data_IF_669531204950
#
_entry.id   IF_669531204950
#
_cell.length_a   1.000
_cell.length_b   1.000
_cell.length_c   1.000
_cell.angle_alpha   90.00
_cell.angle_beta   90.00
_cell.angle_gamma   90.00
#
_symmetry.space_group_name_H-M   'P 1'
#
loop_
_entity.id
_entity.type
_entity.pdbx_description
1 polymer ?
#
# COMPACT_ATOMS: atom_id res chain seq x y z
N UNK A 1 42.65 11.39 19.21
CA UNK A 1 44.40 10.79 18.47
C UNK A 1 43.49 9.38 18.16
N UNK A 2 43.33 8.98 16.96
CA UNK A 2 44.22 9.60 15.70
C UNK A 2 43.02 9.20 14.80
N UNK A 3 43.05 9.83 13.68
CA UNK A 3 42.92 9.54 12.45
C UNK A 3 43.36 8.74 11.39
N UNK A 4 42.45 8.06 10.43
CA UNK A 4 43.37 7.29 9.39
C UNK A 4 42.82 7.95 7.87
N UNK A 5 42.99 8.88 7.06
CA UNK A 5 42.67 9.00 6.01
C UNK A 5 43.04 7.80 5.09
N UNK A 6 42.55 7.86 3.86
CA UNK A 6 43.35 7.03 2.68
C UNK A 6 42.34 7.59 1.46
N UNK A 7 43.13 8.22 0.55
CA UNK A 7 42.71 8.73 -0.94
C UNK A 7 43.35 8.40 -2.13
N UNK A 8 42.75 8.07 -2.93
CA UNK A 8 43.38 8.45 -4.51
C UNK A 8 41.68 8.73 -5.47
N UNK A 9 41.81 9.28 -6.26
CA UNK A 9 42.32 9.73 -7.75
C UNK A 9 41.92 9.05 -8.61
N UNK A 10 41.66 8.61 -9.62
CA UNK A 10 41.31 10.10 -10.83
C UNK A 10 41.55 9.34 -11.88
N UNK A 11 40.34 9.47 -13.23
CA UNK A 11 40.43 9.59 -14.51
C UNK A 11 39.53 9.95 -15.57
N UNK A 12 38.81 10.63 -15.85
CA UNK A 12 39.60 11.52 -17.37
C UNK A 12 39.65 11.04 -18.26
N UNK A 13 38.59 11.48 -18.94
CA UNK A 13 38.38 11.66 -20.72
C UNK A 13 37.08 12.07 -21.15
N UNK A 14 37.17 13.42 -21.65
CA UNK A 14 36.46 14.35 -22.98
C UNK A 14 36.91 14.28 -24.15
N UNK A 15 36.28 13.88 -25.05
CA UNK A 15 36.03 14.38 -26.63
C UNK A 15 34.85 14.55 -27.31
N UNK A 16 34.66 15.83 -27.55
CA UNK A 16 33.38 16.77 -28.51
C UNK A 16 33.95 16.35 -29.90
N UNK A 17 32.98 16.28 -30.84
CA UNK A 17 32.25 17.38 -31.23
C UNK A 17 31.53 16.53 -33.08
N UNK A 18 30.87 17.69 -33.38
CA UNK A 18 29.44 17.84 -33.88
C UNK A 18 29.00 17.32 -35.16
N UNK A 19 27.75 16.81 -35.95
CA UNK A 19 26.44 17.18 -36.91
C UNK A 19 27.41 17.71 -38.28
N UNK A 20 26.29 17.87 -39.13
CA UNK A 20 25.62 17.00 -40.44
C UNK A 20 25.66 17.72 -41.96
N UNK A 21 25.10 17.51 -42.88
CA UNK A 21 23.55 17.73 -43.21
C UNK A 21 22.56 16.98 -44.57
N UNK A 22 21.63 17.36 -44.84
CA UNK A 22 20.35 16.75 -44.87
C UNK A 22 20.27 16.56 -46.45
N UNK A 23 19.53 16.07 -47.75
CA UNK A 23 18.36 16.22 -48.24
C UNK A 23 18.70 15.45 -50.09
N UNK A 24 17.63 14.95 -50.01
CA UNK A 24 17.05 14.92 -51.29
C UNK A 24 16.52 13.50 -51.86
N UNK A 25 15.50 12.89 -51.86
CA UNK A 25 14.57 13.05 -53.23
C UNK A 25 14.27 11.75 -54.19
N UNK A 26 13.35 11.40 -54.66
CA UNK A 26 12.73 10.51 -56.01
C UNK A 26 12.60 9.37 -56.23
N UNK A 27 11.36 8.80 -56.36
CA UNK A 27 11.00 7.79 -57.35
C UNK A 27 10.93 6.11 -56.97
N UNK A 28 10.12 5.35 -57.26
CA UNK A 28 9.38 4.14 -57.69
C UNK A 28 10.33 3.40 -58.31
N UNK A 29 9.61 1.89 -58.48
CA UNK A 29 9.14 0.98 -58.60
C UNK A 29 9.18 -0.55 -58.31
N UNK A 30 8.30 -1.20 -58.40
CA UNK A 30 7.90 -2.33 -57.86
C UNK A 30 8.90 -3.72 -58.67
N UNK A 31 9.06 -4.55 -57.15
CA UNK A 31 9.23 -5.76 -57.91
C UNK A 31 8.98 -7.20 -56.72
N UNK A 32 8.61 -8.03 -57.16
CA UNK A 32 7.64 -8.89 -55.95
C UNK A 32 8.84 -10.02 -55.32
N UNK A 33 9.53 -10.28 -54.24
CA UNK A 33 9.82 -11.57 -54.24
C UNK A 33 9.66 -12.25 -52.36
N UNK A 34 8.42 -13.21 -52.66
CA UNK A 34 7.72 -13.83 -51.39
C UNK A 34 8.77 -14.28 -49.92
N UNK A 35 8.24 -13.85 -49.38
CA UNK A 35 8.42 -14.49 -47.89
C UNK A 35 7.15 -14.37 -46.87
N UNK A 36 6.80 -15.80 -46.50
CA UNK A 36 5.58 -16.00 -45.36
C UNK A 36 6.32 -15.11 -44.74
N UNK A 37 5.08 -14.12 -44.25
CA UNK A 37 5.34 -13.56 -42.80
C UNK A 37 4.83 -14.55 -41.65
N UNK A 38 5.25 -14.89 -40.84
CA UNK A 38 5.21 -16.02 -40.06
C UNK A 38 4.03 -14.88 -39.17
N UNK A 39 2.34 -15.11 -38.61
CA UNK A 39 1.57 -14.91 -37.63
C UNK A 39 2.16 -14.44 -36.56
N UNK A 40 2.84 -13.39 -36.41
CA UNK A 40 3.00 -13.32 -34.95
C UNK A 40 1.60 -12.55 -34.04
N UNK A 41 0.71 -14.02 -33.73
CA UNK A 41 -0.61 -13.36 -33.08
C UNK A 41 -0.04 -13.20 -31.65
N UNK A 42 0.41 -11.95 -31.20
CA UNK A 42 0.66 -12.05 -29.65
C UNK A 42 -0.49 -11.19 -29.48
N UNK A 43 -1.69 -12.61 -28.84
CA UNK A 43 -2.81 -12.26 -28.36
C UNK A 43 -2.16 -11.76 -27.02
N UNK A 44 -2.13 -10.22 -26.85
CA UNK A 44 -2.05 -9.63 -25.90
C UNK A 44 -3.78 -9.80 -25.11
N UNK A 45 -3.42 -10.59 -23.98
CA UNK A 45 -4.08 -10.92 -23.09
C UNK A 45 -4.87 -9.38 -22.03
N UNK A 46 -6.26 -9.18 -22.33
CA UNK A 46 -6.55 -8.29 -21.57
C UNK A 46 -5.98 -7.39 -20.16
N UNK A 47 -5.24 -6.29 -20.09
CA UNK A 47 -4.46 -5.78 -18.92
C UNK A 47 -6.09 -6.07 -18.03
N UNK A 48 -5.66 -6.72 -17.24
CA UNK A 48 -6.75 -7.16 -15.82
C UNK A 48 -7.07 -5.32 -15.25
N UNK A 49 -9.16 -5.06 -15.72
CA UNK A 49 -9.36 -3.85 -15.38
C UNK A 49 -9.09 -3.42 -13.95
N UNK A 50 -8.36 -1.80 -14.32
CA UNK A 50 -7.51 -1.00 -13.31
C UNK A 50 -8.90 -1.01 -12.37
N UNK A 51 -8.74 -1.76 -11.61
CA UNK A 51 -9.78 -1.58 -10.10
C UNK A 51 -9.93 -0.35 -9.56
N UNK A 52 -11.22 0.14 -9.81
CA UNK A 52 -11.42 1.55 -9.83
C UNK A 52 -11.21 1.59 -8.04
N UNK A 53 -10.22 2.82 -7.91
CA UNK A 53 -9.87 2.85 -6.49
C UNK A 53 -11.39 3.17 -5.67
N UNK A 54 -11.50 2.36 -5.22
CA UNK A 54 -12.82 1.97 -4.51
C UNK A 54 -13.18 3.29 -3.55
N UNK A 55 -14.52 3.50 -3.38
CA UNK A 55 -15.03 4.88 -3.03
C UNK A 55 -14.63 4.65 -1.46
N UNK A 56 -14.20 6.02 -0.76
CA UNK A 56 -13.62 5.70 0.74
C UNK A 56 -13.12 7.06 1.20
N UNK A 57 -12.99 7.02 2.76
CA UNK A 57 -12.56 8.30 3.35
C UNK A 57 -11.06 8.46 3.18
N UNK A 58 -10.81 9.48 2.73
CA UNK A 58 -9.12 9.82 3.13
C UNK A 58 -8.84 9.70 4.31
N UNK A 59 -7.38 9.47 5.16
CA UNK A 59 -7.54 9.06 6.11
C UNK A 59 -6.56 11.06 6.49
N UNK A 60 -6.98 11.42 8.09
CA UNK A 60 -6.53 12.37 8.25
C UNK A 60 -5.32 12.55 8.97
N UNK A 61 -3.81 12.90 8.87
CA UNK A 61 -2.60 12.81 8.99
C UNK A 61 -2.44 13.42 9.87
N UNK A 62 -3.02 14.74 10.40
CA UNK A 62 -3.00 15.33 11.94
C UNK A 62 -3.82 14.97 12.84
N UNK A 63 -4.35 13.94 12.86
CA UNK A 63 -5.15 12.38 13.95
C UNK A 63 -4.10 11.53 14.14
N UNK A 64 -2.73 11.57 13.70
CA UNK A 64 -1.64 10.63 14.10
C UNK A 64 -1.66 10.78 15.72
N UNK A 65 -1.73 9.80 16.63
CA UNK A 65 -1.56 9.66 17.89
C UNK A 65 0.06 9.80 18.06
N UNK A 66 1.08 9.06 17.46
CA UNK A 66 1.87 8.72 17.67
C UNK A 66 3.20 8.99 16.79
N UNK A 67 4.06 9.17 17.42
CA UNK A 67 5.35 8.46 15.90
C UNK A 67 6.35 7.46 15.97
N UNK A 68 7.05 6.52 15.44
CA UNK A 68 7.68 5.09 15.67
C UNK A 68 8.67 4.92 14.82
N UNK A 69 10.08 4.56 15.32
CA UNK A 69 10.97 4.88 14.18
C UNK A 69 10.60 3.57 13.40
N UNK A 70 10.63 2.44 14.08
CA UNK A 70 10.24 0.86 13.28
C UNK A 70 9.08 0.16 13.85
N UNK A 71 8.07 -0.13 12.77
CA UNK A 71 7.09 -1.13 13.21
C UNK A 71 7.45 -2.03 14.47
N UNK A 72 6.68 -2.36 15.61
CA UNK A 72 6.96 -3.25 16.33
C UNK A 72 7.00 -5.00 15.66
N UNK A 73 7.52 -5.74 16.16
CA UNK A 73 7.75 -6.75 15.50
C UNK A 73 6.34 -7.94 15.35
N UNK A 74 5.29 -7.13 15.85
CA UNK A 74 3.32 -7.83 16.19
C UNK A 74 2.90 -7.71 14.60
N UNK A 75 3.45 -6.86 14.11
CA UNK A 75 3.18 -5.85 13.07
C UNK A 75 3.48 -6.19 11.92
N UNK A 76 2.94 -6.54 10.67
CA UNK A 76 3.11 -6.62 9.66
C UNK A 76 3.30 -6.07 8.71
N UNK A 77 4.70 -5.34 7.77
CA UNK A 77 4.78 -4.26 6.72
C UNK A 77 4.21 -4.56 5.56
N UNK A 78 2.91 -4.10 5.02
CA UNK A 78 2.40 -4.29 3.74
C UNK A 78 2.52 -3.15 2.70
N UNK A 79 3.43 -3.61 1.53
CA UNK A 79 3.88 -3.10 0.17
C UNK A 79 4.83 -1.81 0.73
N UNK A 80 5.52 -2.00 1.81
CA UNK A 80 6.60 -1.12 2.36
C UNK A 80 5.73 0.39 3.28
N UNK A 81 4.54 0.39 2.96
CA UNK A 81 3.54 2.12 3.01
C UNK A 81 3.00 1.63 4.56
N UNK A 82 2.22 0.24 5.01
CA UNK A 82 0.63 0.63 6.29
C UNK A 82 1.31 -1.12 6.88
N UNK A 83 2.01 -0.80 7.84
CA UNK A 83 2.01 -2.01 9.16
C UNK A 83 0.76 -2.40 9.90
N UNK A 84 0.32 -3.51 9.63
CA UNK A 84 -0.83 -3.81 10.43
C UNK A 84 -0.83 -5.04 11.48
N UNK A 85 -1.62 -4.79 12.52
CA UNK A 85 -1.04 -6.03 13.65
C UNK A 85 -1.66 -7.52 13.42
N UNK A 86 -0.43 -8.08 12.98
CA UNK A 86 -0.98 -9.66 12.87
C UNK A 86 -0.29 -10.26 14.08
N UNK A 87 0.12 -10.09 14.36
CA UNK A 87 1.21 -11.25 15.81
C UNK A 87 0.15 -10.63 16.84
N UNK A 88 0.94 -11.77 18.11
CA UNK A 88 0.69 -11.65 19.39
C UNK A 88 -0.91 -11.85 19.90
N UNK A 89 -1.36 -12.94 18.79
CA UNK A 89 -3.17 -13.61 19.66
C UNK A 89 -4.16 -12.71 18.39
N UNK A 90 -5.09 -13.31 18.82
CA UNK A 90 -6.28 -12.94 18.70
C UNK A 90 -6.74 -11.74 19.02
N UNK A 91 -6.99 -10.29 18.18
CA UNK A 91 -7.71 -9.03 18.57
C UNK A 91 -9.14 -8.91 19.16
N UNK A 92 -8.61 -8.85 20.63
CA UNK A 92 -10.39 -8.77 21.46
C UNK A 92 -11.26 -8.04 20.81
N UNK A 93 -12.42 -8.26 20.80
CA UNK A 93 -13.77 -8.11 19.37
C UNK A 93 -14.79 -8.03 21.06
N UNK A 94 -15.30 -6.25 21.41
CA UNK A 94 -16.08 -6.62 21.86
C UNK A 94 -17.60 -5.83 21.34
N UNK A 95 -18.58 -6.59 21.94
CA UNK A 95 -19.93 -6.01 21.27
C UNK A 95 -20.58 -5.02 21.87
N UNK A 96 -21.14 -4.14 21.08
CA UNK A 96 -21.88 -2.93 21.30
C UNK A 96 -23.61 -3.45 21.35
N UNK A 97 -23.92 -3.42 22.84
CA UNK A 97 -25.28 -3.87 22.57
C UNK A 97 -26.37 -2.40 22.27
N UNK A 98 -25.73 -1.67 21.76
CA UNK A 98 -26.86 -0.65 21.15
C UNK A 98 -27.00 -0.69 19.87
N UNK A 99 -25.75 -1.59 18.61
CA UNK A 99 -25.70 -1.72 17.81
C UNK A 99 -26.67 -3.30 17.62
N UNK A 100 -27.35 -2.87 16.21
CA UNK A 100 -27.99 -4.61 15.65
C UNK A 100 -27.00 -5.71 15.51
N UNK A 101 -27.47 -6.55 15.82
CA UNK A 101 -26.54 -7.66 15.94
C UNK A 101 -25.79 -8.31 14.28
N UNK A 102 -26.71 -8.04 13.53
CA UNK A 102 -26.73 -8.10 12.42
C UNK A 102 -25.54 -6.99 11.65
N UNK A 103 -25.49 -6.17 12.15
CA UNK A 103 -24.38 -4.98 11.73
C UNK A 103 -23.09 -5.16 11.65
N UNK A 104 -22.50 -4.76 10.51
CA UNK A 104 -21.14 -4.77 10.35
C UNK A 104 -20.54 -3.70 11.18
N UNK A 105 -21.13 -3.01 12.47
CA UNK A 105 -20.00 -2.55 13.30
C UNK A 105 -20.62 -3.15 14.84
N UNK A 106 -21.63 -4.04 14.83
CA UNK A 106 -21.82 -4.94 16.00
C UNK A 106 -20.82 -5.65 17.52
N UNK A 107 -19.70 -5.56 16.53
CA UNK A 107 -18.22 -6.23 17.64
C UNK A 107 -17.15 -5.04 17.05
N UNK A 108 -16.63 -4.71 17.77
CA UNK A 108 -15.59 -3.91 17.58
C UNK A 108 -14.05 -4.27 18.45
N UNK A 109 -12.77 -4.27 17.39
CA UNK A 109 -11.45 -4.46 18.13
C UNK A 109 -11.01 -3.51 17.99
N UNK A 110 -10.10 -3.10 18.57
CA UNK A 110 -9.21 -1.77 18.68
C UNK A 110 -7.63 -2.57 18.17
N UNK A 111 -7.22 -1.50 17.27
CA UNK A 111 -6.36 -1.96 17.05
C UNK A 111 -5.44 -0.57 16.35
N UNK A 112 -3.96 -0.51 16.49
CA UNK A 112 -2.93 0.52 15.96
C UNK A 112 -2.96 -0.03 14.41
N UNK A 113 -3.31 1.40 13.36
CA UNK A 113 -2.78 1.27 11.85
C UNK A 113 -1.21 2.12 12.30
N UNK A 114 -0.05 1.32 11.54
CA UNK A 114 1.21 2.13 11.66
C UNK A 114 1.22 2.84 9.71
N UNK A 115 1.10 3.69 9.39
CA UNK A 115 1.68 4.52 8.34
C UNK A 115 2.64 4.72 7.73
N UNK A 116 3.25 4.73 6.64
CA UNK A 116 4.67 5.44 6.50
C UNK A 116 4.68 6.42 5.98
N UNK A 117 5.30 7.56 6.55
CA UNK A 117 5.66 8.98 5.74
C UNK A 117 5.84 8.74 4.34
N UNK A 118 5.22 10.11 4.15
CA UNK A 118 5.84 10.41 2.57
C UNK A 118 5.07 9.21 1.45
N UNK A 119 4.57 8.45 1.80
CA UNK A 119 3.77 7.11 0.87
C UNK A 119 2.36 6.89 0.92
N UNK A 120 2.00 8.10 0.08
CA UNK A 120 0.32 7.33 -0.17
C UNK A 120 0.17 5.87 -0.33
N UNK A 121 -1.18 5.37 0.01
CA UNK A 121 -1.54 3.85 0.07
C UNK A 121 -3.05 3.76 0.06
N UNK A 122 -3.74 2.93 -0.48
CA UNK A 122 -5.07 2.31 -0.36
C UNK A 122 -5.22 1.04 0.71
N UNK A 123 -5.84 0.84 1.75
CA UNK A 123 -6.67 0.08 2.01
C UNK A 123 -7.21 -0.36 2.05
N UNK A 124 -7.61 -1.85 1.86
CA UNK A 124 -8.74 -2.36 1.47
C UNK A 124 -9.23 -3.86 2.29
N UNK A 125 -10.21 -3.88 2.91
CA UNK A 125 -11.02 -4.95 3.59
C UNK A 125 -11.50 -5.75 2.28
N UNK A 126 -11.10 -7.30 1.84
CA UNK A 126 -11.58 -8.36 1.28
C UNK A 126 -13.10 -8.70 1.34
N UNK A 127 -14.04 -9.31 0.69
CA UNK A 127 -14.97 -10.21 1.30
C UNK A 127 -15.40 -9.61 2.53
N UNK A 128 -16.09 -8.35 2.39
CA UNK A 128 -16.09 -7.01 4.18
C UNK A 128 -17.04 -6.71 3.84
N UNK A 129 -17.94 -6.19 2.33
CA UNK A 129 -19.36 -5.85 2.15
C UNK A 129 -20.18 -5.93 2.80
N UNK A 130 -20.83 -5.29 4.20
CA UNK A 130 -22.05 -5.57 4.75
C UNK A 130 -21.84 -6.44 5.90
N UNK A 131 -20.47 -6.80 6.23
CA UNK A 131 -20.22 -7.60 7.01
C UNK A 131 -18.87 -6.89 7.95
N UNK A 132 -17.83 -5.88 7.71
CA UNK A 132 -16.74 -5.62 8.28
C UNK A 132 -16.72 -4.11 7.85
N UNK A 133 -16.16 -3.48 8.52
CA UNK A 133 -15.83 -1.91 8.14
C UNK A 133 -14.33 -1.64 9.25
N UNK A 134 -13.48 -0.88 8.52
CA UNK A 134 -12.77 0.00 9.41
C UNK A 134 -12.64 1.03 9.69
N UNK A 135 -11.89 1.46 10.47
CA UNK A 135 -11.81 3.18 10.95
C UNK A 135 -10.67 3.02 11.65
N UNK A 136 -10.07 4.25 11.28
CA UNK A 136 -8.71 4.99 11.82
C UNK A 136 -8.43 6.38 11.99
N UNK A 137 -8.39 6.99 13.51
CA UNK A 137 -7.79 8.34 13.13
C UNK A 137 -9.26 8.89 13.91
N UNK A 138 -9.42 9.72 13.25
CA UNK A 138 -10.85 10.61 13.14
C UNK A 138 -11.67 10.83 11.91
N UNK A 139 -11.45 10.13 11.07
CA UNK A 139 -12.56 9.66 10.10
C UNK A 139 -14.04 9.25 10.63
N UNK A 140 -14.71 9.97 9.85
CA UNK A 140 -16.34 10.32 10.29
C UNK A 140 -17.34 9.35 10.00
N UNK A 141 -16.62 7.83 9.22
CA UNK A 141 -17.31 7.03 8.94
C UNK A 141 -16.78 6.03 8.55
N UNK A 142 -17.04 4.81 9.07
CA UNK A 142 -16.20 3.31 9.05
C UNK A 142 -16.73 2.97 7.58
N UNK A 143 -15.33 2.27 7.01
CA UNK A 143 -15.35 1.96 5.75
C UNK A 143 -14.05 0.54 5.37
N UNK A 144 -14.79 0.39 4.05
CA UNK A 144 -13.90 -1.28 3.56
C UNK A 144 -13.06 -0.50 2.94
N UNK A 145 -12.94 0.57 2.40
CA UNK A 145 -11.76 1.23 1.91
C UNK A 145 -11.27 2.25 2.35
N UNK A 146 -10.12 2.60 3.01
CA UNK A 146 -9.33 3.78 3.22
C UNK A 146 -8.36 3.85 2.51
N UNK A 147 -8.38 5.49 2.08
CA UNK A 147 -7.28 6.15 1.50
C UNK A 147 -6.27 6.74 2.40
N UNK A 148 -4.88 6.80 1.97
CA UNK A 148 -3.94 7.16 2.89
C UNK A 148 -3.32 8.05 2.56
N UNK A 149 -3.34 9.28 2.13
CA UNK A 149 -2.77 10.27 1.78
C UNK A 149 -0.89 9.95 1.92
N UNK A 150 -0.08 10.85 0.95
CA UNK A 150 1.16 11.15 1.53
C UNK A 150 1.41 11.72 3.03
N UNK A 151 1.21 11.16 4.06
CA UNK A 151 1.41 11.83 5.05
C UNK A 151 2.79 12.53 5.38
N UNK A 152 2.44 14.03 5.79
CA UNK A 152 3.91 14.28 5.84
C UNK A 152 4.75 14.14 7.72
N UNK A 153 5.53 14.09 7.41
CA UNK A 153 7.02 14.46 9.00
C UNK A 153 6.03 15.07 10.01
N UNK A 154 6.06 14.97 11.41
CA UNK A 154 5.90 15.61 12.14
C UNK A 154 6.79 16.66 13.01
N UNK A 155 6.91 18.09 12.50
CA UNK A 155 8.00 18.13 13.70
C UNK A 155 8.18 18.29 15.08
N UNK A 156 6.93 17.94 15.62
CA UNK A 156 7.23 17.54 16.91
C UNK A 156 8.44 16.42 18.03
N UNK A 157 7.91 15.39 16.62
CA UNK A 157 8.95 14.42 17.08
C UNK A 157 10.87 14.67 16.53
N UNK A 158 11.49 15.67 16.52
CA UNK A 158 12.56 15.27 16.26
C UNK A 158 12.80 15.06 14.74
N UNK A 159 11.79 14.68 13.91
CA UNK A 159 12.12 14.48 12.65
C UNK A 159 12.68 12.12 12.80
N UNK A 160 12.56 11.87 13.84
CA UNK A 160 13.19 10.75 14.36
C UNK A 160 12.29 9.33 14.02
N UNK A 161 10.81 9.54 13.74
CA UNK A 161 10.00 8.31 13.38
C UNK A 161 9.69 8.48 11.99
N UNK A 162 10.29 7.25 11.46
CA UNK A 162 9.45 7.20 9.83
C UNK A 162 7.86 6.66 9.88
N UNK A 163 7.05 6.48 10.96
CA UNK A 163 6.26 5.87 10.71
C UNK A 163 5.12 6.74 11.82
N UNK A 164 3.99 6.95 10.97
CA UNK A 164 2.79 7.37 11.97
C UNK A 164 1.99 6.75 12.26
N UNK A 165 1.75 6.62 14.00
CA UNK A 165 0.69 5.37 14.53
C UNK A 165 -0.46 6.23 14.54
N UNK A 166 -1.89 5.07 14.23
CA UNK A 166 -3.21 5.74 14.25
C UNK A 166 -4.11 4.84 15.30
N UNK A 167 -5.08 5.28 16.13
CA UNK A 167 -5.73 4.95 16.85
C UNK A 167 -7.14 4.58 15.95
N UNK A 168 -7.50 3.22 16.73
CA UNK A 168 -8.71 2.61 15.48
C UNK A 168 -9.03 1.79 15.73
N UNK A 169 -9.51 0.83 14.64
CA UNK A 169 -9.82 -0.85 14.46
C UNK A 169 -10.43 -1.39 13.50
N UNK A 170 -11.34 -2.45 13.81
CA UNK A 170 -12.27 -2.81 13.01
C UNK A 170 -13.35 -3.10 13.45
N UNK A 171 -14.15 -3.03 13.00
CA UNK A 171 -15.50 -3.23 13.31
C UNK A 171 -16.34 -4.95 12.45
N UNK A 172 -17.07 -5.78 12.88
CA UNK A 172 -17.29 -6.55 12.26
C UNK A 172 -18.59 -7.04 12.87
N UNK A 173 -19.56 -7.54 12.36
CA UNK A 173 -20.93 -8.40 11.94
C UNK A 173 -20.67 -9.67 13.61
N UNK A 174 -19.91 -10.15 13.10
CA UNK A 174 -19.18 -11.61 13.87
C UNK A 174 -17.79 -11.23 14.08
N UNK A 175 -17.27 -12.20 15.06
CA UNK A 175 -16.01 -13.03 15.11
C UNK A 175 -15.85 -12.84 14.15
N UNK A 176 -13.94 -13.12 13.65
CA UNK A 176 -13.79 -13.67 12.36
C UNK A 176 -12.69 -13.48 11.82
N UNK A 177 -11.71 -14.11 10.88
CA UNK A 177 -10.35 -13.66 10.51
C UNK A 177 -10.90 -12.27 9.08
N UNK A 178 -10.41 -11.32 8.67
CA UNK A 178 -10.30 -10.88 7.99
C UNK A 178 -9.34 -10.66 7.16
N UNK A 179 -9.43 -10.31 5.76
CA UNK A 179 -8.32 -10.23 4.87
C UNK A 179 -7.75 -8.39 4.54
N UNK A 180 -6.88 -8.47 4.77
CA UNK A 180 -6.71 -7.00 4.37
C UNK A 180 -5.71 -6.70 3.07
N UNK A 181 -6.14 -5.98 1.91
CA UNK A 181 -5.41 -5.74 0.85
C UNK A 181 -4.51 -4.07 0.98
N UNK A 182 -3.28 -4.32 1.20
CA UNK A 182 -3.02 -2.77 1.17
C UNK A 182 -1.96 -2.65 -0.59
N UNK A 183 -2.49 -1.69 -1.45
CA UNK A 183 -2.18 -1.12 -2.74
C UNK A 183 -1.41 -0.10 -2.93
N UNK A 184 -0.11 0.36 -3.18
CA UNK A 184 0.76 0.83 -3.44
C UNK A 184 0.09 2.01 -3.85
N UNK A 185 0.66 3.28 -4.25
CA UNK A 185 0.73 4.28 -5.01
C UNK A 185 0.81 3.56 -6.87
N UNK A 186 0.06 4.21 -7.96
CA UNK A 186 -0.08 3.47 -9.14
C UNK A 186 -0.17 2.42 -9.54
N UNK A 187 -1.07 1.45 -8.34
CA UNK A 187 -2.11 0.27 -8.22
C UNK A 187 -1.40 -1.19 -8.46
N UNK A 188 -0.36 -0.86 -9.08
CA UNK A 188 0.89 -2.34 -9.60
C UNK A 188 1.11 -3.50 -8.26
N UNK A 189 1.44 -2.65 -7.13
CA UNK A 189 1.84 -3.70 -6.11
C UNK A 189 1.06 -3.27 -5.17
N UNK A 190 0.39 -4.77 -5.04
CA UNK A 190 -0.50 -5.72 -3.70
C UNK A 190 0.09 -5.99 -2.45
N UNK A 191 0.05 -5.83 -1.58
CA UNK A 191 0.26 -7.13 -0.42
C UNK A 191 -1.02 -7.40 1.22
N UNK A 192 -1.22 -8.33 0.65
CA UNK A 192 -2.09 -8.77 1.80
C UNK A 192 -1.80 -9.57 3.31
N UNK A 193 -2.72 -8.89 3.89
CA UNK A 193 -2.49 -10.14 5.17
C UNK A 193 -3.71 -10.10 6.26
N UNK A 194 -3.39 -11.31 6.52
CA UNK A 194 -5.33 -12.07 7.80
C UNK A 194 -5.14 -10.96 9.31
N UNK A 195 -6.31 -10.72 9.67
CA UNK A 195 -6.33 -10.18 10.75
C UNK A 195 -7.49 -10.78 11.84
N UNK A 196 -6.33 -11.46 13.02
CA UNK A 196 -7.50 -12.60 13.68
C UNK A 196 -8.42 -11.32 14.54
N UNK A 197 -9.96 -11.05 14.21
CA UNK A 197 -10.75 -10.28 14.71
C UNK A 197 -11.89 -10.75 15.57
N UNK A 198 -11.76 -11.23 16.71
CA UNK A 198 -12.39 -12.15 18.01
C UNK A 198 -12.33 -13.66 17.14
N UNK A 199 -11.85 -13.72 16.23
CA UNK A 199 -11.84 -15.45 16.23
C UNK A 199 -10.09 -15.41 15.59
N UNK A 200 -9.46 -16.64 15.79
CA UNK A 200 -8.44 -16.85 15.10
C UNK A 200 -8.55 -16.83 13.60
N UNK A 201 -7.46 -16.55 12.85
CA UNK A 201 -7.30 -16.69 11.17
C UNK A 201 -6.48 -18.42 11.07
N UNK A 202 -6.87 -19.05 10.30
CA UNK A 202 -6.71 -20.53 9.96
C UNK A 202 -4.98 -20.27 9.68
N UNK A 203 -4.18 -20.85 10.17
CA UNK A 203 -2.70 -20.90 9.65
C UNK A 203 -1.46 -20.05 10.71
N UNK A 204 -2.39 -19.15 11.23
CA UNK A 204 -1.47 -18.29 11.61
C UNK A 204 -0.76 -18.83 12.94
N UNK A 205 0.29 -19.16 13.25
CA UNK A 205 0.72 -19.67 14.67
C UNK A 205 0.22 -18.82 15.95
N UNK A 206 0.07 -19.52 17.19
CA UNK A 206 -0.35 -18.70 17.95
C UNK A 206 0.25 -17.67 18.96
#
# INVERSE_FOLDING_TARGET
MAAVTVGAAGCGGDASTPDPPATGTAAAANDATSRPQLLSSSTALPAPPAGSAGDGPTLDCGTAIDTVATPPDEYTVLSGAVAVRTGGGTLQAERDPTVPADSPEAYFAKTGLLVRIGVASTLRLLDAEGQAVASWGRVAMPSTTIHIPACPARPSDGGKGDWLAFAGGYSVASPRCLTVVVTAPGGTDQAFATIPVGAPCPNQPA
#
